data_IF_995727356255
#
_entry.id   IF_995727356255
#
_cell.length_a   1.000
_cell.length_b   1.000
_cell.length_c   1.000
_cell.angle_alpha   90.00
_cell.angle_beta   90.00
_cell.angle_gamma   90.00
#
_symmetry.space_group_name_H-M   'P 1'
#
loop_
_entity.id
_entity.type
_entity.pdbx_description
1 polymer ?
#
# COMPACT_ATOMS: atom_id res chain seq x y z
N UNK A 1 15.50 7.94 5.97
CA UNK A 1 15.92 7.63 7.46
C UNK A 1 14.91 7.38 7.98
N UNK A 2 13.67 8.12 7.79
CA UNK A 2 12.23 7.81 8.52
C UNK A 2 11.95 6.26 8.02
N UNK A 3 12.15 5.93 6.93
CA UNK A 3 11.90 4.88 6.01
C UNK A 3 12.57 3.66 6.93
N UNK A 4 13.27 3.56 7.70
CA UNK A 4 14.47 2.56 8.55
C UNK A 4 13.51 2.52 10.03
N UNK A 5 13.09 3.11 10.90
CA UNK A 5 12.52 2.96 12.04
C UNK A 5 11.06 2.67 12.06
N UNK A 6 10.53 2.32 10.60
CA UNK A 6 9.06 2.37 10.37
C UNK A 6 9.08 0.54 9.63
N UNK A 7 10.71 -0.01 9.64
CA UNK A 7 10.36 -1.64 9.54
C UNK A 7 9.58 -2.38 10.95
N UNK A 8 8.61 -2.57 10.69
CA UNK A 8 7.51 -3.64 11.58
C UNK A 8 6.55 -2.57 11.87
N UNK A 9 6.23 -1.22 11.83
CA UNK A 9 4.95 -0.57 12.12
C UNK A 9 4.56 0.19 10.52
N UNK A 10 3.08 -0.49 10.25
CA UNK A 10 2.69 -0.22 8.89
C UNK A 10 0.82 0.29 9.52
N UNK A 11 0.72 1.89 9.38
CA UNK A 11 -0.46 2.13 8.97
C UNK A 11 -0.85 2.31 8.02
N UNK A 12 -2.40 1.50 7.64
CA UNK A 12 -3.09 1.71 6.45
C UNK A 12 -3.19 0.55 5.63
N UNK A 13 -3.03 -0.72 5.82
CA UNK A 13 -2.79 -1.98 5.31
C UNK A 13 -4.12 -2.47 5.40
N UNK A 14 -4.97 -2.14 5.68
CA UNK A 14 -5.93 -2.80 6.48
C UNK A 14 -7.88 -2.70 5.41
N UNK A 15 -7.60 -1.62 5.01
CA UNK A 15 -8.54 -1.30 4.48
C UNK A 15 -8.09 -2.11 2.68
N UNK A 16 -7.54 -2.38 2.56
CA UNK A 16 -6.83 -3.60 1.47
C UNK A 16 -6.73 -4.65 1.24
N UNK A 17 -5.57 -5.30 1.20
CA UNK A 17 -6.32 -6.61 1.37
C UNK A 17 -6.99 -7.60 1.94
N UNK A 18 -6.74 -7.05 3.03
CA UNK A 18 -7.11 -7.75 4.06
C UNK A 18 -8.62 -7.56 4.35
N UNK A 19 -9.18 -6.63 4.31
CA UNK A 19 -10.55 -6.38 3.72
C UNK A 19 -11.14 -6.65 2.32
N UNK A 20 -10.26 -6.12 1.55
CA UNK A 20 -10.46 -6.54 0.02
C UNK A 20 -11.58 -6.24 -0.53
N UNK A 21 -12.58 -5.30 0.16
CA UNK A 21 -14.04 -4.57 -0.25
C UNK A 21 -13.84 -3.04 -0.06
N UNK A 22 -12.96 -2.50 0.20
CA UNK A 22 -13.13 -1.32 0.97
C UNK A 22 -14.16 -0.52 1.47
N UNK A 23 -14.48 -1.28 3.16
CA UNK A 23 -15.62 -1.19 3.52
C UNK A 23 -15.32 -0.84 5.07
N UNK A 24 -13.91 -0.93 5.13
CA UNK A 24 -13.77 -0.63 6.98
C UNK A 24 -12.17 -0.27 6.60
N UNK A 25 -11.68 0.76 7.45
CA UNK A 25 -10.29 1.41 7.93
C UNK A 25 -10.24 0.19 9.24
N UNK A 26 -8.78 0.21 9.25
CA UNK A 26 -8.14 -0.29 10.27
C UNK A 26 -6.85 -0.33 10.62
N UNK A 27 -5.84 -0.87 10.85
CA UNK A 27 -4.51 -0.54 11.85
C UNK A 27 -3.95 -2.15 12.50
N UNK A 28 -2.49 -2.47 12.16
CA UNK A 28 -1.74 -3.30 12.43
C UNK A 28 -0.53 -2.81 12.69
N UNK A 29 0.06 -2.97 14.14
CA UNK A 29 1.24 -3.05 14.44
C UNK A 29 2.21 -3.91 15.06
N UNK A 30 2.97 -4.16 14.20
CA UNK A 30 4.17 -5.35 14.24
C UNK A 30 5.03 -4.92 14.83
N UNK A 31 5.66 -5.98 16.13
CA UNK A 31 6.90 -5.51 16.58
C UNK A 31 7.87 -6.56 16.66
N UNK A 32 9.19 -6.72 16.04
CA UNK A 32 10.03 -7.54 15.94
C UNK A 32 10.52 -7.63 17.35
N UNK A 33 10.31 -6.78 18.04
CA UNK A 33 11.24 -6.51 19.44
C UNK A 33 12.23 -6.45 19.32
N UNK A 34 13.58 -6.26 18.77
CA UNK A 34 14.63 -6.49 17.70
C UNK A 34 15.42 -4.74 17.85
N UNK A 35 14.96 -3.89 17.83
CA UNK A 35 15.37 -2.53 17.76
C UNK A 35 16.32 -2.21 19.61
N UNK A 36 16.97 -1.94 18.99
CA UNK A 36 17.80 -0.99 20.40
C UNK A 36 17.43 -0.18 20.31
N UNK A 37 16.64 -0.06 21.66
CA UNK A 37 16.18 1.57 21.96
C UNK A 37 17.00 2.28 23.06
N UNK A 38 17.59 1.78 23.61
CA UNK A 38 18.77 2.21 24.13
C UNK A 38 20.13 3.04 23.19
N UNK A 39 20.36 2.44 22.51
CA UNK A 39 21.03 2.91 21.40
C UNK A 39 20.62 3.80 20.93
N UNK A 40 19.36 4.41 21.02
CA UNK A 40 19.17 5.68 20.46
C UNK A 40 18.11 6.17 21.57
N UNK A 41 18.46 6.80 22.56
CA UNK A 41 18.17 7.25 23.46
C UNK A 41 17.54 8.36 23.34
N UNK A 42 18.16 9.12 23.07
CA UNK A 42 18.03 10.48 22.61
C UNK A 42 16.66 10.77 21.49
N UNK A 43 16.35 9.95 20.85
CA UNK A 43 15.36 10.21 19.78
C UNK A 43 14.27 9.39 20.29
N UNK A 44 14.48 8.72 21.48
CA UNK A 44 13.09 7.88 21.87
C UNK A 44 12.90 8.05 23.35
N UNK A 45 12.88 9.01 24.09
CA UNK A 45 13.35 9.25 25.86
C UNK A 45 11.83 9.05 25.73
N UNK A 46 10.53 9.01 25.34
CA UNK A 46 9.70 8.18 25.83
C UNK A 46 9.68 7.06 25.94
N UNK A 47 10.60 6.26 26.23
CA UNK A 47 10.50 4.41 25.96
C UNK A 47 12.10 4.22 27.09
N UNK A 48 12.92 5.19 27.33
CA UNK A 48 14.30 4.92 28.25
C UNK A 48 14.61 5.73 28.50
N UNK A 49 13.51 6.80 29.30
CA UNK A 49 13.50 7.51 30.57
C UNK A 49 12.55 7.04 31.33
N UNK A 50 12.24 7.57 32.68
CA UNK A 50 11.31 7.57 33.60
C UNK A 50 10.53 8.10 32.70
N UNK A 51 8.90 7.73 32.91
CA UNK A 51 7.83 8.04 32.82
C UNK A 51 6.95 8.48 33.71
N UNK A 52 7.00 9.82 34.34
CA UNK A 52 6.07 10.24 35.32
C UNK A 52 4.61 10.03 35.30
N UNK A 53 4.18 9.59 34.38
CA UNK A 53 2.84 9.52 34.30
C UNK A 53 2.33 7.87 35.02
N UNK A 54 3.83 7.24 34.71
CA UNK A 54 3.61 5.64 35.33
C UNK A 54 4.28 6.04 36.72
N UNK A 55 4.68 6.31 37.51
CA UNK A 55 5.52 6.41 38.38
C UNK A 55 6.96 6.49 38.36
N UNK A 56 7.39 6.64 37.22
CA UNK A 56 9.27 6.88 36.66
C UNK A 56 9.54 5.61 36.60
N UNK A 57 8.36 5.02 35.63
CA UNK A 57 8.62 3.26 35.14
C UNK A 57 9.33 3.68 33.69
N UNK A 58 10.63 3.38 33.50
CA UNK A 58 11.26 3.25 32.59
C UNK A 58 10.96 1.75 31.29
N UNK A 59 10.37 2.04 30.55
CA UNK A 59 9.61 1.10 29.69
C UNK A 59 10.76 -0.47 29.41
N UNK A 60 12.13 0.48 28.36
CA UNK A 60 12.79 -0.47 28.26
C UNK A 60 13.43 -1.11 29.18
N UNK A 61 13.58 -0.77 30.35
CA UNK A 61 13.85 -1.67 31.63
C UNK A 61 12.75 -2.68 32.37
N UNK A 62 11.80 -2.28 32.54
CA UNK A 62 10.53 -2.80 32.66
C UNK A 62 10.10 -3.85 31.77
N UNK A 63 10.49 -3.70 30.55
CA UNK A 63 9.61 -4.14 29.64
C UNK A 63 10.67 -4.92 28.44
N UNK A 64 11.75 -4.79 28.44
CA UNK A 64 12.37 -5.30 27.13
C UNK A 64 12.28 -5.17 25.97
N UNK A 65 11.83 -6.09 25.31
CA UNK A 65 11.42 -6.49 23.67
C UNK A 65 9.96 -6.31 23.85
N UNK A 66 9.37 -5.66 24.74
CA UNK A 66 7.56 -5.34 24.64
C UNK A 66 7.62 -4.52 24.88
N UNK A 67 8.84 -3.42 25.19
CA UNK A 67 8.78 -2.09 25.79
C UNK A 67 7.63 -1.06 25.30
N UNK A 68 7.99 -1.10 23.53
CA UNK A 68 7.09 -0.53 22.41
C UNK A 68 5.49 -1.17 22.47
N UNK A 69 5.01 -2.20 22.22
CA UNK A 69 4.06 -2.51 22.70
C UNK A 69 3.30 -2.28 23.71
N UNK A 70 4.06 -2.54 25.03
CA UNK A 70 3.04 -1.99 26.29
C UNK A 70 3.15 -0.92 26.42
N UNK A 71 3.87 0.48 25.62
CA UNK A 71 3.61 1.38 25.97
C UNK A 71 2.78 2.11 24.71
N UNK A 72 2.18 1.30 23.77
CA UNK A 72 1.51 1.49 22.45
C UNK A 72 0.19 1.22 23.28
N UNK A 73 0.24 0.40 24.25
CA UNK A 73 -1.17 -0.57 24.36
C UNK A 73 -1.82 -0.07 25.74
N UNK A 74 -0.82 -0.21 26.82
CA UNK A 74 -1.16 0.27 27.93
C UNK A 74 -1.44 1.87 28.65
N UNK A 75 -0.56 2.60 27.58
CA UNK A 75 -0.60 3.90 27.76
C UNK A 75 -1.46 4.71 26.80
N UNK A 76 -0.50 4.47 25.33
CA UNK A 76 -1.24 5.63 24.02
C UNK A 76 -2.82 5.16 24.02
N UNK A 77 -3.07 3.57 23.52
CA UNK A 77 -4.11 3.28 23.23
C UNK A 77 -5.38 3.66 24.44
N UNK A 78 -4.95 3.25 25.60
CA UNK A 78 -5.85 3.02 27.07
C UNK A 78 -5.90 4.58 26.88
N UNK A 79 -5.13 5.74 27.00
CA UNK A 79 -5.53 7.16 27.31
C UNK A 79 -6.25 7.73 26.38
N UNK A 80 -5.75 7.41 25.28
CA UNK A 80 -6.58 8.45 23.75
C UNK A 80 -7.58 7.58 23.30
N UNK A 81 -8.20 6.24 23.62
CA UNK A 81 -9.31 5.49 23.42
C UNK A 81 -9.11 5.06 22.07
N UNK A 82 -7.89 4.83 21.11
CA UNK A 82 -7.49 4.50 20.05
C UNK A 82 -8.14 3.46 19.73
N UNK A 83 -9.16 2.58 19.22
CA UNK A 83 -9.57 1.24 19.15
C UNK A 83 -10.34 1.27 18.02
N UNK A 84 -10.07 -0.17 17.23
CA UNK A 84 -11.03 -0.41 16.37
C UNK A 84 -12.27 -0.99 16.34
N UNK A 85 -13.11 -0.32 15.98
CA UNK A 85 -14.41 -0.66 16.40
C UNK A 85 -15.29 -1.98 16.15
N UNK A 86 -15.72 -2.88 17.04
CA UNK A 86 -16.05 -4.46 16.92
C UNK A 86 -16.92 -4.66 15.25
N UNK A 87 -17.30 -3.60 14.71
CA UNK A 87 -18.05 -4.02 13.60
C UNK A 87 -17.27 -3.83 12.11
N UNK A 88 -16.16 -3.16 12.17
CA UNK A 88 -14.58 -2.86 11.54
C UNK A 88 -13.89 -4.17 11.52
N UNK A 89 -13.56 -4.80 12.91
CA UNK A 89 -13.32 -5.82 13.17
C UNK A 89 -13.35 -6.83 12.86
N UNK A 90 -15.01 -7.21 13.23
CA UNK A 90 -15.88 -8.08 12.04
C UNK A 90 -15.71 -8.24 10.07
N UNK A 91 -15.73 -6.83 10.03
CA UNK A 91 -15.83 -6.97 8.31
C UNK A 91 -13.95 -7.47 7.87
N UNK A 92 -13.48 -6.84 8.70
CA UNK A 92 -11.69 -7.60 8.38
C UNK A 92 -11.71 -8.69 8.51
N UNK A 93 -11.79 -9.32 9.52
CA UNK A 93 -12.12 -10.62 10.18
C UNK A 93 -13.21 -11.45 9.08
N UNK A 94 -14.22 -11.04 8.20
CA UNK A 94 -14.78 -11.71 7.38
C UNK A 94 -13.66 -12.03 6.13
N UNK A 95 -13.26 -10.78 5.62
CA UNK A 95 -12.27 -10.37 4.54
C UNK A 95 -10.80 -11.50 4.68
N UNK A 96 -10.56 -11.98 5.51
CA UNK A 96 -9.12 -12.19 5.96
C UNK A 96 -9.60 -13.91 5.23
N UNK A 97 -11.28 -14.21 5.80
CA UNK A 97 -11.51 -16.03 4.89
C UNK A 97 -10.91 -16.49 3.99
N UNK A 98 -11.20 -15.25 2.83
CA UNK A 98 -10.84 -15.25 1.50
C UNK A 98 -9.48 -14.77 0.95
N UNK A 99 -8.70 -14.20 2.25
CA UNK A 99 -7.78 -13.96 1.66
C UNK A 99 -6.78 -14.52 0.63
N UNK A 100 -6.46 -15.91 1.20
CA UNK A 100 -6.03 -16.55 0.48
C UNK A 100 -6.31 -17.32 -1.14
N UNK A 101 -7.41 -17.02 -1.47
CA UNK A 101 -8.02 -17.11 -2.75
C UNK A 101 -7.99 -15.46 -3.66
N UNK A 102 -8.20 -14.85 -2.76
CA UNK A 102 -8.17 -13.24 -3.28
C UNK A 102 -6.32 -12.91 -3.82
N UNK A 103 -5.79 -12.91 -2.77
CA UNK A 103 -4.56 -12.60 -3.22
C UNK A 103 -3.38 -13.24 -4.63
N UNK A 104 -3.68 -14.43 -4.35
CA UNK A 104 -3.17 -15.07 -5.42
C UNK A 104 -3.77 -14.83 -6.67
N UNK A 105 -5.08 -14.34 -6.88
CA UNK A 105 -5.62 -14.30 -8.40
C UNK A 105 -5.64 -12.59 -8.38
N UNK A 106 -5.15 -11.38 -7.79
CA UNK A 106 -4.80 -10.28 -8.11
C UNK A 106 -3.73 -10.37 -8.50
N UNK A 107 -2.33 -11.03 -7.80
CA UNK A 107 -0.69 -11.46 -8.16
C UNK A 107 -1.16 -11.85 -9.59
N UNK A 108 -1.68 -12.71 -10.02
CA UNK A 108 -2.02 -13.96 -11.45
C UNK A 108 -2.46 -12.78 -12.35
N UNK A 109 -3.69 -12.11 -12.21
CA UNK A 109 -4.15 -10.86 -13.34
C UNK A 109 -3.50 -9.79 -12.93
N UNK A 110 -2.82 -9.35 -12.09
CA UNK A 110 -1.69 -7.94 -12.41
C UNK A 110 -0.77 -8.37 -13.16
N UNK A 111 0.25 -9.79 -13.34
CA UNK A 111 1.02 -10.06 -14.11
C UNK A 111 0.79 -9.91 -15.32
N UNK A 112 -0.47 -10.39 -15.88
CA UNK A 112 -1.43 -10.86 -17.07
C UNK A 112 -1.48 -9.24 -18.03
N UNK A 113 -1.77 -8.42 -16.78
CA UNK A 113 -1.80 -6.77 -17.39
C UNK A 113 -0.60 -5.74 -17.38
N UNK A 114 0.29 -6.32 -16.35
CA UNK A 114 1.79 -5.48 -16.45
C UNK A 114 2.24 -6.10 -18.19
N UNK A 115 2.17 -7.68 -18.14
CA UNK A 115 3.00 -8.08 -19.75
C UNK A 115 2.11 -7.44 -20.82
N UNK A 116 1.34 -7.53 -20.69
CA UNK A 116 0.07 -6.72 -21.81
C UNK A 116 0.40 -5.54 -22.22
N UNK A 117 0.55 -4.38 -20.89
CA UNK A 117 1.19 -2.88 -20.72
C UNK A 117 2.70 -2.72 -21.10
N UNK A 118 3.21 -3.37 -21.15
CA UNK A 118 4.68 -3.51 -21.36
C UNK A 118 4.72 -3.69 -22.81
N UNK A 119 3.82 -4.37 -23.44
CA UNK A 119 4.16 -5.16 -25.04
C UNK A 119 3.00 -3.92 -25.78
N UNK A 120 2.42 -3.17 -24.91
CA UNK A 120 1.86 -2.32 -25.72
C UNK A 120 1.87 -0.88 -26.16
N UNK A 121 2.25 -0.47 -27.82
CA UNK A 121 3.03 0.48 -27.55
C UNK A 121 2.75 2.13 -27.23
N UNK A 122 1.63 1.97 -27.15
CA UNK A 122 1.12 3.67 -26.54
C UNK A 122 0.91 3.75 -24.78
N UNK A 123 2.03 2.51 -24.14
CA UNK A 123 2.51 2.18 -22.62
C UNK A 123 3.93 2.86 -22.86
N UNK A 124 4.30 3.94 -22.49
CA UNK A 124 5.98 4.41 -22.22
C UNK A 124 6.43 4.00 -21.12
N UNK A 125 6.17 3.50 -20.06
CA UNK A 125 6.63 2.55 -19.39
C UNK A 125 5.77 2.23 -18.29
N UNK A 126 6.09 0.50 -17.98
CA UNK A 126 5.33 -0.39 -16.66
C UNK A 126 6.48 0.11 -15.28
N UNK A 127 5.86 -0.02 -14.33
CA UNK A 127 6.37 -0.39 -13.38
C UNK A 127 5.83 -1.28 -12.46
N UNK A 128 6.51 -2.38 -12.79
CA UNK A 128 5.96 -3.87 -11.79
C UNK A 128 6.72 -4.67 -11.50
N UNK A 129 6.96 -5.65 -10.22
CA UNK A 129 8.42 -6.00 -10.04
C UNK A 129 8.34 -7.43 -10.48
N UNK A 130 7.34 -7.79 -10.82
CA UNK A 130 7.08 -9.32 -11.38
C UNK A 130 7.53 -9.15 -13.07
N UNK A 131 7.99 -8.15 -13.73
CA UNK A 131 8.38 -8.34 -14.66
C UNK A 131 10.18 -8.28 -14.95
N UNK A 132 10.30 -9.25 -15.80
CA UNK A 132 11.82 -9.74 -15.93
C UNK A 132 12.19 -8.46 -16.05
N UNK A 133 12.09 -7.46 -17.11
CA UNK A 133 12.78 -5.99 -17.50
C UNK A 133 12.80 -5.22 -16.00
N UNK A 134 12.54 -5.67 -14.68
CA UNK A 134 12.14 -5.14 -13.81
C UNK A 134 13.69 -4.80 -13.10
N UNK A 135 14.11 -3.67 -12.11
CA UNK A 135 15.44 -3.98 -11.83
C UNK A 135 15.11 -4.13 -10.58
N UNK A 136 13.93 -4.88 -9.66
CA UNK A 136 13.88 -5.65 -8.75
C UNK A 136 13.15 -7.17 -8.96
N UNK A 137 13.31 -7.26 -10.38
CA UNK A 137 12.73 -8.60 -10.26
C UNK A 137 13.07 -9.59 -9.65
N UNK A 138 14.60 -9.87 -9.43
CA UNK A 138 15.56 -10.87 -8.57
C UNK A 138 14.88 -10.38 -7.33
N UNK A 139 14.80 -9.55 -6.26
CA UNK A 139 14.37 -9.36 -5.04
C UNK A 139 13.02 -9.56 -5.26
N UNK A 140 11.68 -9.51 -6.04
CA UNK A 140 10.76 -9.50 -5.91
C UNK A 140 10.60 -11.12 -5.88
N UNK A 141 11.27 -12.19 -7.12
CA UNK A 141 11.17 -13.82 -7.02
C UNK A 141 11.91 -13.93 -5.26
N UNK A 142 12.76 -13.35 -4.68
CA UNK A 142 13.61 -13.66 -3.45
C UNK A 142 12.50 -13.73 -2.23
N UNK A 143 11.73 -12.50 -1.83
CA UNK A 143 10.86 -12.43 -1.37
C UNK A 143 9.05 -12.42 -1.14
N UNK A 144 9.21 -12.80 -2.65
CA UNK A 144 7.08 -12.54 -2.74
C UNK A 144 7.40 -13.94 -3.88
N UNK A 145 8.10 -15.32 -3.57
CA UNK A 145 8.06 -15.99 -4.71
C UNK A 145 6.68 -16.71 -5.12
N UNK A 146 5.80 -16.28 -4.69
CA UNK A 146 4.53 -16.76 -4.58
C UNK A 146 3.36 -15.72 -5.08
N UNK A 147 3.89 -14.63 -6.03
CA UNK A 147 3.15 -13.48 -6.24
C UNK A 147 3.59 -12.46 -5.95
N UNK A 148 3.65 -11.52 -6.84
CA UNK A 148 4.25 -9.58 -6.60
C UNK A 148 3.82 -8.65 -5.92
N UNK A 149 2.26 -8.97 -6.35
CA UNK A 149 1.11 -7.90 -5.77
C UNK A 149 0.01 -7.70 -6.95
N UNK A 150 -0.88 -6.98 -6.07
CA UNK A 150 -2.02 -6.65 -7.50
C UNK A 150 -1.81 -4.87 -8.32
N UNK A 151 -0.69 -4.32 -7.69
CA UNK A 151 -0.47 -2.95 -8.17
C UNK A 151 0.62 -2.70 -8.84
N UNK A 152 0.13 -1.98 -9.97
CA UNK A 152 0.77 -1.65 -11.46
C UNK A 152 0.59 0.10 -11.55
N UNK A 153 1.91 0.65 -11.37
CA UNK A 153 1.93 1.67 -12.12
C UNK A 153 2.42 2.23 -13.06
N UNK A 154 2.07 2.94 -14.30
CA UNK A 154 2.13 3.15 -15.93
C UNK A 154 2.46 4.19 -16.09
N UNK A 155 3.04 4.54 -17.26
CA UNK A 155 2.85 5.98 -17.85
C UNK A 155 2.51 5.93 -19.33
N UNK A 156 1.73 6.69 -20.22
CA UNK A 156 1.81 7.09 -21.59
C UNK A 156 2.36 7.04 -22.38
N UNK A 157 2.77 7.04 -23.46
CA UNK A 157 2.59 7.68 -24.81
C UNK A 157 2.61 9.47 -25.13
N UNK A 158 2.34 10.04 -23.67
CA UNK A 158 1.20 11.41 -23.73
C UNK A 158 2.00 12.27 -22.92
N UNK A 159 0.80 13.16 -22.93
CA UNK A 159 0.60 14.62 -21.84
C UNK A 159 0.31 14.00 -20.78
N UNK A 160 -0.22 15.15 -19.99
CA UNK A 160 -1.10 14.85 -18.53
C UNK A 160 -2.94 14.72 -19.03
N UNK A 161 -2.67 15.11 -19.57
CA UNK A 161 -4.22 15.69 -20.09
C UNK A 161 -4.91 14.21 -20.95
N UNK A 162 -3.53 13.58 -21.67
CA UNK A 162 -4.36 12.10 -22.45
C UNK A 162 -4.22 11.27 -21.27
N UNK A 163 -3.41 11.25 -20.22
CA UNK A 163 -4.01 10.56 -19.31
C UNK A 163 -5.15 10.39 -18.61
N UNK A 164 -5.47 11.71 -18.31
CA UNK A 164 -7.01 11.93 -17.54
C UNK A 164 -7.87 11.65 -18.25
N UNK A 165 -8.06 12.00 -19.91
CA UNK A 165 -8.81 11.53 -20.70
C UNK A 165 -8.63 9.85 -21.11
N UNK A 166 -7.35 8.97 -21.03
CA UNK A 166 -7.78 7.52 -20.98
C UNK A 166 -8.66 7.04 -19.74
N UNK A 167 -8.46 7.61 -18.45
CA UNK A 167 -9.37 7.55 -17.56
C UNK A 167 -10.88 7.65 -17.49
N UNK A 168 -10.92 8.96 -18.31
CA UNK A 168 -12.59 9.24 -18.35
C UNK A 168 -12.64 8.52 -19.28
N UNK A 169 -12.08 7.74 -20.41
CA UNK A 169 -12.98 6.10 -21.18
C UNK A 169 -12.78 5.40 -20.99
N UNK A 170 -12.56 4.63 -19.30
CA UNK A 170 -12.89 3.67 -18.94
C UNK A 170 -14.23 3.42 -18.33
N UNK A 171 -14.63 1.91 -18.72
CA UNK A 171 -16.22 1.97 -18.84
C UNK A 171 -16.54 0.88 -17.63
N UNK A 172 -15.29 -0.02 -16.84
CA UNK A 172 -15.42 -1.33 -15.95
C UNK A 172 -14.56 -0.19 -15.23
N UNK A 173 -13.60 -0.40 -15.14
CA UNK A 173 -12.35 -0.30 -14.11
C UNK A 173 -12.92 1.27 -13.42
N UNK A 174 -13.18 1.33 -12.44
CA UNK A 174 -13.54 2.54 -11.57
C UNK A 174 -12.18 3.50 -10.98
N UNK A 175 -12.84 4.49 -10.91
CA UNK A 175 -11.89 6.03 -10.35
C UNK A 175 -11.87 6.18 -9.31
N UNK A 176 -10.99 5.57 -8.66
CA UNK A 176 -10.62 5.32 -6.84
C UNK A 176 -9.38 5.31 -6.21
N UNK A 177 -9.46 5.99 -4.99
CA UNK A 177 -8.19 6.16 -4.35
C UNK A 177 -7.60 4.54 -3.44
N UNK A 178 -8.60 3.51 -3.98
CA UNK A 178 -8.80 2.47 -2.88
C UNK A 178 -7.91 1.75 -3.82
N UNK A 179 -7.14 0.82 -3.23
CA UNK A 179 -5.92 -0.35 -3.56
C UNK A 179 -6.05 -1.70 -3.13
N UNK A 180 -6.41 -2.59 -3.64
CA UNK A 180 -6.38 -4.28 -3.49
C UNK A 180 -7.97 -4.26 -3.12
N UNK A 181 -8.60 -3.33 -3.34
CA UNK A 181 -10.49 -4.05 -3.49
C UNK A 181 -10.17 -5.07 -4.54
N UNK A 182 -11.60 -6.03 -4.37
CA UNK A 182 -11.64 -7.06 -5.20
C UNK A 182 -12.02 -6.76 -6.82
N UNK A 183 -12.54 -5.57 -6.67
CA UNK A 183 -12.72 -4.25 -8.42
C UNK A 183 -11.39 -4.05 -8.68
N UNK A 184 -10.86 -4.00 -9.81
CA UNK A 184 -10.18 -3.04 -10.42
C UNK A 184 -10.40 -1.55 -10.23
N UNK A 185 -8.98 -1.02 -10.01
CA UNK A 185 -9.00 0.70 -9.74
C UNK A 185 -7.81 0.99 -10.07
N UNK A 186 -7.98 2.36 -10.70
CA UNK A 186 -7.34 3.33 -11.14
C UNK A 186 -7.46 4.79 -10.38
N UNK A 187 -5.98 5.60 -10.47
CA UNK A 187 -6.35 6.78 -10.00
C UNK A 187 -4.89 6.96 -10.49
N UNK A 188 -4.81 8.65 -11.03
CA UNK A 188 -4.22 9.53 -11.61
C UNK A 188 -3.49 10.34 -10.51
N UNK A 189 -2.43 9.86 -9.65
CA UNK A 189 -2.20 11.01 -8.68
C UNK A 189 -1.58 12.32 -9.10
N UNK A 190 -1.60 12.93 -9.98
CA UNK A 190 -1.26 13.71 -10.23
C UNK A 190 -2.43 14.75 -10.32
N UNK A 191 -3.63 14.04 -10.36
CA UNK A 191 -4.76 15.16 -10.72
C UNK A 191 -5.49 15.04 -9.81
N UNK A 192 -5.71 14.02 -8.65
CA UNK A 192 -6.01 13.63 -7.71
C UNK A 192 -5.24 13.81 -6.19
N UNK A 193 -4.85 13.29 -5.07
CA UNK A 193 -4.09 13.01 -4.59
C UNK A 193 -2.74 13.81 -4.50
N UNK A 194 -2.31 14.39 -5.37
CA UNK A 194 -1.20 15.07 -4.90
C UNK A 194 -1.42 16.74 -5.96
N UNK A 195 -2.89 17.18 -6.51
CA UNK A 195 -3.07 17.41 -7.23
C UNK A 195 -2.44 19.29 -6.62
N UNK A 196 -2.13 19.61 -5.37
CA UNK A 196 -1.79 20.70 -5.08
C UNK A 196 -0.07 20.59 -5.59
N UNK A 197 0.68 19.63 -5.91
CA UNK A 197 2.22 19.65 -6.01
C UNK A 197 2.39 20.49 -7.75
N UNK A 198 3.46 20.84 -7.88
CA UNK A 198 4.17 20.96 -8.85
C UNK A 198 4.12 20.11 -9.68
N UNK A 199 4.40 19.93 -11.19
CA UNK A 199 5.45 18.79 -11.64
C UNK A 199 6.65 18.73 -11.15
N UNK A 200 7.72 19.63 -11.04
CA UNK A 200 8.81 19.75 -10.08
C UNK A 200 8.56 18.80 -8.62
N UNK A 201 7.45 19.44 -8.20
CA UNK A 201 7.58 18.86 -7.00
C UNK A 201 6.99 17.29 -7.03
N UNK A 202 6.08 16.90 -7.91
CA UNK A 202 5.96 15.77 -7.75
C UNK A 202 7.10 14.66 -8.42
N UNK A 203 7.90 14.92 -9.35
CA UNK A 203 9.27 14.64 -9.85
C UNK A 203 9.77 14.01 -8.91
N UNK A 204 10.29 15.17 -7.97
CA UNK A 204 10.65 14.88 -6.18
C UNK A 204 10.60 13.95 -5.38
N UNK A 205 9.04 14.03 -5.21
CA UNK A 205 8.48 12.87 -4.23
C UNK A 205 8.05 11.72 -5.03
N UNK A 206 8.47 11.37 -5.90
CA UNK A 206 8.95 10.17 -7.24
C UNK A 206 7.37 9.76 -7.93
N UNK A 207 7.13 10.95 -8.29
CA UNK A 207 5.91 10.70 -9.12
C UNK A 207 5.57 11.90 -9.90
N UNK A 208 5.81 10.50 -11.24
CA UNK A 208 5.84 11.27 -12.41
C UNK A 208 4.40 11.65 -13.04
N UNK A 209 4.21 13.04 -13.60
CA UNK A 209 2.80 13.53 -14.01
C UNK A 209 2.00 12.71 -14.71
N UNK A 210 2.52 11.51 -15.56
CA UNK A 210 1.89 10.67 -16.65
C UNK A 210 1.92 9.26 -15.58
N UNK A 211 2.50 9.32 -14.27
CA UNK A 211 1.94 8.16 -13.34
C UNK A 211 0.39 7.92 -13.32
N UNK A 212 0.10 6.77 -14.05
CA UNK A 212 -1.69 5.98 -13.57
C UNK A 212 -1.20 5.03 -12.48
N UNK A 213 -1.52 4.60 -11.80
CA UNK A 213 -1.59 3.66 -10.76
C UNK A 213 -2.81 2.66 -11.00
N UNK A 214 -2.66 1.50 -11.51
CA UNK A 214 -3.88 0.64 -11.35
C UNK A 214 -3.56 -0.11 -10.24
N UNK A 215 -4.38 -0.62 -9.76
CA UNK A 215 -4.74 -1.40 -8.83
C UNK A 215 -5.49 -2.67 -9.18
N UNK A 216 -5.64 -4.26 -9.85
CA UNK A 216 -5.89 -4.95 -10.36
C UNK A 216 -6.49 -6.22 -9.22
N UNK A 217 -8.03 -6.27 -9.78
CA UNK A 217 -8.84 -6.86 -9.17
C UNK A 217 -8.47 -8.21 -9.18
N UNK A 218 -9.63 -9.09 -9.13
CA UNK A 218 -9.86 -10.21 -9.22
C UNK A 218 -11.01 -10.84 -10.22
N UNK A 219 -11.65 -9.81 -11.00
CA UNK A 219 -12.52 -9.89 -12.16
C UNK A 219 -11.81 -11.13 -13.29
N UNK A 220 -12.44 -10.93 -14.45
CA UNK A 220 -11.82 -11.81 -15.73
C UNK A 220 -10.90 -10.83 -16.26
N UNK A 221 -9.46 -10.94 -16.53
CA UNK A 221 -8.59 -10.96 -16.47
C UNK A 221 -8.88 -9.80 -17.97
N UNK A 222 -8.96 -10.50 -19.03
CA UNK A 222 -9.72 -10.44 -20.22
C UNK A 222 -10.89 -9.11 -20.33
N UNK A 223 -11.34 -8.80 -19.33
CA UNK A 223 -12.55 -8.05 -19.62
C UNK A 223 -11.59 -6.66 -18.81
N UNK A 224 -10.89 -6.90 -18.01
CA UNK A 224 -10.29 -5.71 -17.52
C UNK A 224 -8.96 -5.55 -18.40
N UNK A 225 -8.23 -6.05 -19.16
CA UNK A 225 -7.44 -5.69 -20.62
C UNK A 225 -8.18 -5.14 -21.42
N UNK A 226 -9.61 -5.56 -22.04
CA UNK A 226 -9.99 -4.80 -22.96
C UNK A 226 -10.99 -3.93 -22.71
N UNK A 227 -11.03 -3.49 -21.31
CA UNK A 227 -11.55 -2.09 -21.06
C UNK A 227 -10.17 -1.32 -21.14
N UNK A 228 -9.03 -1.59 -20.62
CA UNK A 228 -7.79 -0.92 -20.61
C UNK A 228 -7.59 0.00 -22.37
N UNK A 229 -7.48 -1.70 -23.26
CA UNK A 229 -7.27 -1.58 -24.97
C UNK A 229 -8.46 -0.36 -25.61
N UNK A 230 -9.90 -0.38 -25.03
CA UNK A 230 -11.16 0.46 -25.65
C UNK A 230 -10.27 1.94 -25.29
N UNK A 231 -9.93 2.00 -24.11
CA UNK A 231 -9.76 3.62 -23.24
C UNK A 231 -8.28 4.02 -24.27
N UNK A 232 -7.35 3.33 -25.08
CA UNK A 232 -6.22 3.42 -25.47
C UNK A 232 -6.75 4.10 -26.58
N UNK A 233 -7.53 3.70 -27.63
CA UNK A 233 -8.13 3.79 -28.69
C UNK A 233 -8.44 5.46 -28.80
#
# INVERSE_FOLDING_TARGET
>A
EIRLSLVGSEMCIRDRYMDGHATSVGGAIVDSGNFDWEAHADKFPGLTQPDESYHGLTYTKAFGKMAYMTKATAQLMRDLGSIQSPQNAFLLNLGLETLHLRVPRHCENAQKVAEWLEANPKVKWVNYCGLKSSKYYDLAQKYMPNGSCGVIAFGLNGTREEAIEFMDRLKFICIVTHVADARTCVLHPASHTHRQLTDEQLREAGVAPDLIRLSVGIENVNDIIADIEQALQ
#
